data_IF_627026771907
#
_entry.id   IF_627026771907
#
_cell.length_a   1.000
_cell.length_b   1.000
_cell.length_c   1.000
_cell.angle_alpha   90.00
_cell.angle_beta   90.00
_cell.angle_gamma   90.00
#
_symmetry.space_group_name_H-M   'P 1'
#
loop_
_entity.id
_entity.type
_entity.pdbx_description
1 polymer ?
#
# COMPACT_ATOMS: atom_id res chain seq x y z
N UNK A 1 5.06 11.24 -18.37
CA UNK A 1 5.15 10.08 -17.45
C UNK A 1 4.20 10.25 -16.64
N UNK A 2 3.88 9.23 -16.40
CA UNK A 2 1.85 9.16 -15.76
C UNK A 2 2.74 8.72 -14.57
N UNK A 3 1.96 9.91 -13.16
CA UNK A 3 2.14 9.02 -11.94
C UNK A 3 0.57 8.49 -11.43
N UNK A 4 1.11 7.69 -10.37
CA UNK A 4 0.10 6.35 -10.14
C UNK A 4 -0.48 6.89 -8.23
N UNK A 5 -1.57 6.69 -8.25
CA UNK A 5 -1.97 6.75 -6.75
C UNK A 5 -1.68 5.63 -6.07
N UNK A 6 -0.93 5.14 -5.35
CA UNK A 6 -1.41 3.75 -4.39
C UNK A 6 -1.79 4.00 -3.18
N UNK A 7 -2.75 3.00 -2.73
CA UNK A 7 -3.17 3.24 -1.01
C UNK A 7 -2.10 3.01 -0.02
N UNK A 8 -1.97 3.76 0.92
CA UNK A 8 -0.38 4.04 2.07
C UNK A 8 -1.41 4.17 3.33
N UNK A 9 -1.69 3.27 4.49
CA UNK A 9 -1.98 4.17 5.70
C UNK A 9 -2.94 4.49 5.70
N UNK A 10 -4.05 4.53 4.52
CA UNK A 10 -5.46 5.14 4.33
C UNK A 10 -5.10 6.59 4.01
N UNK A 11 -3.84 6.49 3.19
CA UNK A 11 -3.51 7.63 2.77
C UNK A 11 -3.12 7.60 1.51
N UNK A 12 -3.15 8.07 0.02
CA UNK A 12 -2.77 8.33 -0.96
C UNK A 12 -0.65 8.32 -0.87
N UNK A 13 -0.21 7.88 -1.52
CA UNK A 13 1.52 8.00 -2.10
C UNK A 13 1.37 7.44 -3.71
N UNK A 14 2.15 8.46 -4.08
CA UNK A 14 2.62 8.60 -5.45
C UNK A 14 3.66 8.12 -6.06
N UNK A 15 3.77 7.29 -7.11
CA UNK A 15 4.27 6.71 -7.21
C UNK A 15 4.65 6.88 -8.49
N UNK A 16 5.80 7.22 -9.60
CA UNK A 16 6.29 7.10 -11.04
C UNK A 16 7.22 6.05 -11.45
N UNK A 17 6.87 5.55 -12.40
CA UNK A 17 8.32 4.67 -12.99
C UNK A 17 9.43 5.16 -13.58
N UNK A 18 9.95 4.75 -13.19
CA UNK A 18 11.44 5.42 -13.75
C UNK A 18 12.54 4.11 -14.11
N UNK A 19 12.69 4.49 -15.56
CA UNK A 19 13.86 3.22 -15.89
C UNK A 19 13.48 1.95 -15.17
N UNK A 20 11.95 1.27 -15.16
CA UNK A 20 11.95 -0.03 -14.87
C UNK A 20 11.36 0.30 -13.23
N UNK A 21 11.58 0.87 -12.38
CA UNK A 21 11.65 0.77 -10.82
C UNK A 21 10.87 1.88 -10.67
N UNK A 22 9.88 1.65 -9.74
CA UNK A 22 8.74 2.82 -8.31
C UNK A 22 9.83 3.72 -8.15
N UNK A 23 9.51 5.57 -7.77
CA UNK A 23 9.72 6.19 -7.61
C UNK A 23 8.96 7.02 -6.37
N UNK A 24 9.66 7.49 -5.77
CA UNK A 24 8.09 8.19 -5.09
C UNK A 24 8.92 9.79 -4.66
N UNK A 25 7.95 10.79 -5.27
CA UNK A 25 8.26 12.12 -4.99
C UNK A 25 8.37 12.35 -3.69
N UNK A 26 9.34 13.03 -3.09
CA UNK A 26 9.35 13.09 -1.76
C UNK A 26 8.94 14.38 -1.33
N UNK A 27 8.61 15.18 -1.89
CA UNK A 27 8.24 16.48 -1.25
C UNK A 27 7.10 16.77 -1.25
N UNK A 28 5.92 15.92 -1.94
CA UNK A 28 4.52 16.20 -1.70
C UNK A 28 4.23 14.77 0.48
N UNK A 29 5.55 14.17 0.01
CA UNK A 29 5.24 13.02 1.06
C UNK A 29 5.58 13.75 2.75
N UNK A 30 6.63 14.31 2.40
CA UNK A 30 7.53 15.45 3.37
C UNK A 30 6.13 17.17 4.18
N UNK A 31 5.88 16.99 2.23
CA UNK A 31 4.55 18.15 2.94
C UNK A 31 3.31 17.80 3.71
N UNK A 32 3.01 16.44 3.44
CA UNK A 32 2.01 15.58 3.83
C UNK A 32 2.04 15.31 4.93
N UNK A 33 3.20 15.31 5.32
CA UNK A 33 4.13 14.48 7.50
C UNK A 33 3.90 15.79 7.54
N UNK A 34 3.68 17.16 7.34
CA UNK A 34 3.90 18.35 8.02
C UNK A 34 5.35 18.96 8.21
N UNK A 35 6.44 18.40 7.60
CA UNK A 35 7.65 18.77 7.82
C UNK A 35 8.06 19.20 6.98
N UNK A 36 9.43 20.45 7.63
CA UNK A 36 9.68 21.13 6.97
C UNK A 36 10.42 20.48 5.19
N UNK A 37 10.71 21.11 4.23
CA UNK A 37 11.17 20.39 3.20
C UNK A 37 12.41 20.54 2.86
N UNK A 38 13.24 21.59 3.19
CA UNK A 38 14.54 21.71 2.72
C UNK A 38 15.56 21.20 4.42
N UNK A 39 14.84 21.15 5.01
CA UNK A 39 15.34 20.02 6.65
C UNK A 39 15.97 18.49 6.38
N UNK A 40 14.39 18.13 5.40
CA UNK A 40 14.51 17.11 4.93
C UNK A 40 15.44 16.36 3.68
N UNK A 41 15.38 17.28 2.56
CA UNK A 41 16.12 17.79 1.28
C UNK A 41 17.26 17.18 1.79
N UNK A 42 17.81 18.08 2.94
CA UNK A 42 19.05 17.61 3.49
C UNK A 42 19.70 16.61 3.79
N UNK A 43 19.22 16.06 4.56
CA UNK A 43 18.56 14.61 5.37
C UNK A 43 19.10 13.45 3.92
N UNK A 44 18.05 13.55 2.86
CA UNK A 44 17.97 13.04 1.56
C UNK A 44 19.41 13.07 1.15
N UNK A 45 19.55 14.00 1.02
CA UNK A 45 21.39 13.82 0.22
C UNK A 45 22.48 14.03 1.63
N UNK A 46 22.27 13.42 2.40
CA UNK A 46 23.17 13.21 3.32
C UNK A 46 23.26 11.53 2.98
N UNK A 47 22.13 10.92 3.67
CA UNK A 47 21.80 9.04 3.96
C UNK A 47 21.72 8.56 2.45
N UNK A 48 20.84 9.27 1.55
CA UNK A 48 20.27 8.62 0.26
C UNK A 48 20.86 9.42 -1.27
N UNK A 49 22.09 9.88 -1.11
CA UNK A 49 22.33 10.49 -2.07
C UNK A 49 22.72 9.87 -3.54
N UNK A 50 22.97 8.45 -3.19
CA UNK A 50 23.25 7.36 -4.26
C UNK A 50 22.59 7.41 -5.08
N UNK A 51 20.98 7.02 -4.40
CA UNK A 51 19.90 6.27 -4.67
C UNK A 51 18.81 7.97 -4.87
N UNK A 52 18.85 8.70 -4.66
CA UNK A 52 17.69 9.98 -4.73
C UNK A 52 17.57 10.24 -6.18
N UNK A 53 17.08 10.93 -7.19
CA UNK A 53 17.17 11.43 -8.42
C UNK A 53 16.07 12.69 -8.20
N UNK A 54 16.74 13.26 -9.24
CA UNK A 54 15.57 14.67 -9.64
C UNK A 54 14.60 13.56 -11.01
N UNK A 55 13.64 13.76 -11.21
CA UNK A 55 12.73 13.41 -12.30
C UNK A 55 11.72 14.16 -12.46
N UNK A 56 11.62 14.39 -13.96
CA UNK A 56 10.88 15.64 -14.60
C UNK A 56 9.40 15.34 -14.65
N UNK A 57 8.43 15.60 -13.82
CA UNK A 57 7.00 15.23 -13.91
C UNK A 57 5.97 16.52 -14.08
N UNK A 58 5.15 16.26 -14.41
CA UNK A 58 4.22 17.18 -14.71
C UNK A 58 3.41 17.26 -13.55
N UNK A 59 3.22 18.72 -12.92
CA UNK A 59 2.28 19.16 -12.07
C UNK A 59 0.95 19.01 -12.19
N UNK A 60 0.48 19.20 -11.44
CA UNK A 60 -1.33 19.24 -11.62
C UNK A 60 -1.83 20.54 -12.36
N UNK A 61 -0.86 22.08 -12.59
CA UNK A 61 -0.86 23.13 -13.21
C UNK A 61 -0.24 22.89 -14.74
N UNK A 62 0.01 21.39 -14.87
CA UNK A 62 0.25 21.27 -16.28
C UNK A 62 1.62 21.49 -16.74
N UNK A 63 2.25 22.02 -15.74
CA UNK A 63 4.01 22.53 -15.76
C UNK A 63 5.05 21.06 -15.56
N UNK A 64 6.07 21.18 -16.06
CA UNK A 64 7.35 20.29 -15.86
C UNK A 64 8.06 20.82 -14.34
N UNK A 65 8.04 20.16 -13.48
CA UNK A 65 9.28 20.44 -12.54
C UNK A 65 9.58 19.06 -12.23
N UNK A 66 11.31 19.42 -11.73
CA UNK A 66 12.16 18.19 -11.45
C UNK A 66 11.50 18.49 -9.81
N UNK A 67 11.60 16.92 -9.65
CA UNK A 67 11.27 16.28 -8.40
C UNK A 67 12.00 15.54 -7.82
N UNK A 68 13.14 15.73 -6.40
CA UNK A 68 13.61 15.02 -6.02
C UNK A 68 12.87 13.71 -5.63
N UNK A 69 13.19 12.96 -6.50
CA UNK A 69 12.70 11.24 -6.25
C UNK A 69 13.21 9.81 -5.24
N UNK A 70 12.65 9.50 -4.23
CA UNK A 70 13.46 8.21 -3.98
C UNK A 70 12.68 6.82 -4.60
N UNK A 71 13.34 5.92 -4.87
CA UNK A 71 12.67 4.34 -5.14
C UNK A 71 12.26 4.28 -3.66
N UNK A 72 11.09 3.74 -4.40
CA UNK A 72 9.95 2.93 -3.34
C UNK A 72 11.01 2.26 -2.19
N UNK A 73 11.39 0.92 -3.12
CA UNK A 73 12.74 0.21 -1.58
C UNK A 73 12.96 0.91 -0.90
N UNK A 74 13.42 2.17 -1.22
CA UNK A 74 14.24 3.03 0.12
C UNK A 74 13.25 3.99 0.84
N UNK A 75 12.24 3.87 0.51
CA UNK A 75 11.09 4.91 1.59
C UNK A 75 10.73 4.31 3.04
N UNK A 76 11.00 2.92 3.13
CA UNK A 76 10.50 2.25 4.14
C UNK A 76 11.94 2.82 5.33
N UNK A 77 13.10 2.72 4.74
CA UNK A 77 13.96 3.47 5.61
C UNK A 77 14.25 5.17 5.64
N UNK A 78 13.44 5.62 5.10
CA UNK A 78 13.47 6.82 5.81
C UNK A 78 12.45 6.86 6.65
N UNK A 79 11.38 6.20 6.11
CA UNK A 79 10.29 7.01 7.30
C UNK A 79 10.57 6.77 8.66
N UNK A 80 11.83 5.26 9.16
CA UNK A 80 12.04 4.77 10.14
C UNK A 80 13.15 6.16 10.58
N UNK A 81 13.48 6.93 9.67
CA UNK A 81 14.42 8.07 10.73
C UNK A 81 13.52 9.45 10.94
N UNK A 82 11.98 8.81 10.76
CA UNK A 82 11.21 10.50 11.14
C UNK A 82 10.75 10.14 12.39
N UNK A 83 10.96 11.46 13.49
CA UNK A 83 11.04 11.65 14.93
C UNK A 83 9.17 11.48 14.47
N UNK A 84 8.37 11.09 15.26
CA UNK A 84 7.07 11.13 15.74
C UNK A 84 6.05 12.39 16.35
N UNK A 85 7.51 13.09 17.22
CA UNK A 85 6.67 14.48 17.88
C UNK A 85 7.10 15.59 17.22
N UNK A 86 7.97 16.01 15.91
CA UNK A 86 8.22 16.39 14.99
C UNK A 86 6.67 16.21 13.51
N UNK A 87 6.10 15.46 12.99
CA UNK A 87 4.81 15.51 12.37
C UNK A 87 3.81 16.01 13.03
N UNK A 88 2.95 16.37 12.20
CA UNK A 88 1.32 16.80 13.14
C UNK A 88 0.72 15.80 13.58
N UNK A 89 0.43 16.38 14.62
CA UNK A 89 -0.26 15.32 15.71
C UNK A 89 -1.12 14.63 15.35
N UNK A 90 -2.22 14.85 14.13
CA UNK A 90 -3.23 13.65 13.66
C UNK A 90 -2.95 12.37 12.84
N UNK A 91 -1.57 12.65 12.62
CA UNK A 91 -0.70 11.57 12.15
C UNK A 91 0.29 10.60 13.23
N UNK A 92 0.81 10.93 14.48
CA UNK A 92 1.79 10.81 14.89
C UNK A 92 1.65 9.16 15.63
N UNK A 93 0.08 9.08 15.86
CA UNK A 93 -0.36 7.48 16.02
C UNK A 93 -0.07 6.45 14.70
N UNK A 94 0.00 6.90 13.63
CA UNK A 94 -0.03 6.29 12.39
C UNK A 94 1.58 6.05 11.77
N UNK A 95 2.31 6.50 12.13
CA UNK A 95 3.60 6.43 12.01
C UNK A 95 4.16 5.80 12.99
N UNK A 96 3.80 6.12 14.69
CA UNK A 96 4.28 5.36 15.52
C UNK A 96 3.95 3.94 14.58
N UNK A 97 2.84 3.34 14.88
CA UNK A 97 2.14 1.70 13.94
C UNK A 97 3.27 1.20 12.69
N UNK A 98 3.53 2.33 12.03
CA UNK A 98 4.31 1.94 10.86
C UNK A 98 5.60 1.55 11.47
N UNK A 99 6.45 2.30 12.30
CA UNK A 99 7.73 2.18 12.49
C UNK A 99 7.72 0.89 13.11
N UNK A 100 6.74 0.25 14.19
CA UNK A 100 6.90 -0.94 15.21
C UNK A 100 6.54 -2.26 14.24
N UNK A 101 5.84 -1.86 13.13
CA UNK A 101 5.30 -2.59 12.02
C UNK A 101 6.46 -3.02 11.10
N UNK A 102 7.35 -2.16 11.34
CA UNK A 102 8.68 -2.52 10.56
C UNK A 102 9.56 -3.09 11.29
N UNK A 103 9.66 -2.66 12.56
CA UNK A 103 10.56 -3.41 13.53
C UNK A 103 9.62 -5.10 13.83
N UNK A 104 8.51 -5.48 13.90
CA UNK A 104 8.35 -6.50 13.60
C UNK A 104 8.35 -7.37 12.17
N UNK A 105 8.55 -6.60 11.12
CA UNK A 105 8.74 -7.50 9.87
C UNK A 105 10.53 -7.79 9.81
N UNK A 106 11.04 -7.13 10.75
CA UNK A 106 12.28 -7.26 10.31
C UNK A 106 13.20 -8.29 11.46
N UNK A 107 11.92 -8.11 12.16
CA UNK A 107 12.39 -9.58 13.63
C UNK A 107 12.38 -10.71 13.28
N UNK A 108 11.00 -10.97 12.22
CA UNK A 108 10.43 -11.85 11.91
C UNK A 108 11.18 -12.59 10.46
N UNK A 109 11.66 -11.94 9.45
CA UNK A 109 12.59 -12.05 8.62
C UNK A 109 13.80 -12.70 8.94
N UNK A 110 14.30 -11.84 10.32
CA UNK A 110 15.69 -12.53 10.61
C UNK A 110 15.44 -13.86 11.25
N UNK A 111 14.62 -14.05 12.32
CA UNK A 111 14.13 -14.81 13.38
C UNK A 111 13.53 -16.46 12.62
N UNK A 112 12.57 -16.32 11.60
CA UNK A 112 11.58 -16.99 11.42
C UNK A 112 12.29 -17.63 9.66
N UNK A 113 12.81 -16.50 8.88
CA UNK A 113 13.48 -16.66 7.67
C UNK A 113 12.60 -16.30 6.73
N UNK A 114 11.10 -16.08 7.00
CA UNK A 114 10.26 -15.60 6.10
C UNK A 114 9.36 -14.95 6.61
N UNK A 115 8.23 -13.42 5.92
CA UNK A 115 7.50 -12.61 6.70
C UNK A 115 5.93 -12.57 5.37
N UNK A 116 5.09 -13.24 6.45
CA UNK A 116 3.61 -12.54 5.78
C UNK A 116 2.95 -11.27 5.71
N UNK A 117 2.39 -10.65 4.95
CA UNK A 117 1.55 -9.20 5.19
C UNK A 117 0.65 -9.95 5.22
N UNK A 118 -0.18 -9.73 6.84
CA UNK A 118 -1.28 -10.15 6.70
C UNK A 118 -2.28 -9.24 5.60
N UNK A 119 -2.06 -8.15 5.16
CA UNK A 119 -3.23 -7.27 4.71
C UNK A 119 -3.23 -7.85 2.78
N UNK A 120 -2.06 -8.53 2.79
CA UNK A 120 -1.89 -9.13 1.62
C UNK A 120 -2.17 -10.10 1.52
N UNK A 121 -4.09 -10.84 1.43
CA UNK A 121 -4.33 -12.14 1.22
C UNK A 121 -3.74 -12.52 0.26
N UNK A 122 -3.05 -14.29 0.32
CA UNK A 122 -2.81 -15.02 -1.03
C UNK A 122 -3.70 -14.80 -1.32
N UNK A 123 -3.95 -15.32 -2.74
CA UNK A 123 -4.79 -15.47 -3.45
C UNK A 123 -5.86 -16.34 -3.38
N UNK A 124 -4.81 -17.70 -2.59
CA UNK A 124 -5.60 -19.07 -2.05
C UNK A 124 -6.35 -18.49 -1.08
N UNK A 125 -6.04 -17.77 0.00
CA UNK A 125 -6.53 -17.41 1.37
C UNK A 125 -8.03 -16.33 1.37
N UNK A 126 -7.95 -15.60 0.17
CA UNK A 126 -9.03 -15.01 -0.90
C UNK A 126 -10.04 -16.11 -1.23
N UNK A 127 -9.71 -16.78 -1.82
CA UNK A 127 -10.49 -18.13 -2.58
C UNK A 127 -11.22 -18.84 -1.23
N UNK A 128 -10.63 -19.24 -0.44
CA UNK A 128 -10.81 -19.82 0.45
C UNK A 128 -11.99 -19.68 1.36
N UNK A 129 -11.70 -18.17 1.77
CA UNK A 129 -12.52 -17.12 2.32
C UNK A 129 -13.72 -16.92 1.45
N UNK A 130 -13.98 -16.32 0.44
CA UNK A 130 -14.92 -16.30 -0.86
C UNK A 130 -15.66 -17.36 -0.78
N UNK A 131 -15.10 -19.04 -0.55
CA UNK A 131 -15.94 -20.25 -0.76
C UNK A 131 -16.90 -19.99 0.68
N UNK A 132 -16.02 -19.87 1.38
CA UNK A 132 -16.58 -19.98 2.74
C UNK A 132 -17.91 -18.93 3.23
N UNK A 133 -17.46 -17.88 2.93
CA UNK A 133 -19.07 -16.74 2.56
C UNK A 133 -19.95 -17.24 1.73
N UNK A 134 -19.27 -18.00 0.54
CA UNK A 134 -20.84 -18.22 -0.48
C UNK A 134 -21.76 -19.43 0.79
N UNK A 135 -20.70 -20.52 1.15
CA UNK A 135 -21.16 -21.62 1.56
C UNK A 135 -22.30 -20.86 3.22
N UNK A 136 -21.74 -19.65 3.86
CA UNK A 136 -22.60 -19.55 5.04
C UNK A 136 -23.64 -18.71 4.10
N UNK A 137 -23.95 -17.85 3.10
CA UNK A 137 -25.19 -17.02 2.58
C UNK A 137 -26.11 -18.13 1.94
N UNK A 138 -25.48 -19.01 1.14
CA UNK A 138 -26.41 -20.20 0.73
C UNK A 138 -27.31 -20.44 2.23
N UNK A 139 -26.63 -21.18 3.23
CA UNK A 139 -26.81 -21.53 4.52
C UNK A 139 -28.31 -20.43 4.86
N UNK A 140 -28.13 -19.31 5.09
CA UNK A 140 -28.86 -18.31 5.61
C UNK A 140 -29.79 -18.25 4.51
N UNK A 141 -29.59 -18.24 3.58
CA UNK A 141 -30.97 -18.14 2.27
C UNK A 141 -32.20 -19.18 2.27
N UNK A 142 -31.32 -20.28 2.26
CA UNK A 142 -31.89 -21.72 2.29
C UNK A 142 -32.86 -22.11 3.68
N UNK A 143 -33.00 -20.80 5.01
CA UNK A 143 -33.39 -21.05 5.98
C UNK A 143 -34.70 -19.98 6.07
N UNK A 144 -34.46 -18.82 4.81
CA UNK A 144 -35.85 -17.98 4.81
C UNK A 144 -36.38 -18.10 3.37
N UNK A 145 -38.19 -17.98 3.31
CA UNK A 145 -38.52 -18.12 1.75
C UNK A 145 -37.85 -16.76 1.04
N UNK A 146 -37.82 -15.89 1.75
CA UNK A 146 -37.35 -14.64 1.04
C UNK A 146 -35.87 -14.31 0.47
N UNK A 147 -35.10 -15.00 1.03
CA UNK A 147 -33.72 -14.69 1.34
C UNK A 147 -33.07 -16.10 -0.62
N UNK A 148 -34.46 -16.91 -0.58
CA UNK A 148 -34.17 -17.50 -1.99
C UNK A 148 -33.81 -16.67 -3.53
N UNK A 149 -34.58 -15.35 -3.01
CA UNK A 149 -34.71 -14.67 -4.38
C UNK A 149 -33.58 -13.54 -4.21
N UNK A 150 -33.12 -13.36 -3.10
CA UNK A 150 -31.83 -12.25 -2.83
C UNK A 150 -30.85 -13.15 -3.06
N UNK A 151 -30.65 -14.45 -2.70
CA UNK A 151 -29.66 -15.51 -3.02
C UNK A 151 -29.71 -15.78 -4.58
N UNK A 152 -30.49 -15.36 -5.63
CA UNK A 152 -30.15 -15.42 -6.78
C UNK A 152 -29.28 -14.24 -7.15
N UNK A 153 -29.74 -13.27 -6.66
CA UNK A 153 -29.00 -12.02 -7.04
C UNK A 153 -26.98 -12.08 -6.31
N UNK A 154 -26.89 -12.62 -5.31
CA UNK A 154 -25.67 -12.57 -3.85
C UNK A 154 -24.94 -13.77 -4.84
N UNK A 155 -25.41 -15.22 -5.30
CA UNK A 155 -25.11 -15.82 -5.77
C UNK A 155 -24.17 -15.52 -6.84
N UNK A 156 -24.32 -14.52 -7.85
CA UNK A 156 -24.16 -14.54 -9.26
C UNK A 156 -22.26 -13.56 -8.76
N UNK A 157 -22.60 -12.88 -7.90
CA UNK A 157 -21.37 -12.06 -7.36
C UNK A 157 -20.11 -12.76 -6.96
N UNK A 158 -20.88 -13.91 -5.96
CA UNK A 158 -19.80 -14.94 -5.02
C UNK A 158 -19.06 -15.75 -6.36
N UNK A 159 -20.09 -16.17 -7.47
CA UNK A 159 -19.42 -17.22 -8.45
C UNK A 159 -18.61 -16.43 -9.72
N UNK A 160 -18.98 -14.67 -9.59
CA UNK A 160 -17.67 -14.30 -10.39
C UNK A 160 -16.23 -13.89 -9.23
N UNK A 161 -16.48 -13.21 -8.25
CA UNK A 161 -15.57 -13.39 -7.34
C UNK A 161 -14.84 -14.50 -7.33
N UNK A 162 -15.09 -16.00 -7.35
CA UNK A 162 -14.57 -17.08 -7.02
C UNK A 162 -13.88 -17.44 -8.13
N UNK A 163 -14.37 -17.60 -9.48
CA UNK A 163 -14.09 -17.81 -10.73
C UNK A 163 -12.44 -16.39 -11.14
N UNK A 164 -12.62 -15.44 -10.49
CA UNK A 164 -11.69 -14.81 -10.51
C UNK A 164 -10.04 -15.14 -10.29
N UNK A 165 -10.47 -15.48 -9.02
CA UNK A 165 -9.17 -15.80 -7.90
C UNK A 165 -9.00 -16.99 -8.22
N UNK A 166 -9.47 -17.82 -8.95
CA UNK A 166 -9.34 -19.30 -9.54
C UNK A 166 -8.14 -19.16 -10.90
N UNK A 167 -8.99 -18.52 -11.80
CA UNK A 167 -8.26 -17.64 -13.04
C UNK A 167 -6.53 -17.20 -12.36
N UNK A 168 -6.62 -16.38 -11.35
CA UNK A 168 -5.46 -15.53 -10.56
C UNK A 168 -3.97 -16.91 -9.81
N UNK A 169 -4.90 -17.77 -9.19
CA UNK A 169 -4.56 -19.10 -8.55
C UNK A 169 -3.20 -20.08 -10.05
N UNK A 170 -4.43 -20.11 -10.93
CA UNK A 170 -3.52 -20.38 -12.16
C UNK A 170 -3.10 -20.32 -13.12
N UNK A 171 -2.94 -19.05 -13.08
CA UNK A 171 -1.76 -18.07 -13.91
C UNK A 171 -0.19 -17.51 -12.93
N UNK A 172 -0.11 -18.25 -11.80
CA UNK A 172 1.13 -18.21 -11.05
C UNK A 172 1.92 -19.78 -11.07
#
# INVERSE_FOLDING_TARGET
>A
MNMMAVPFHGNSLYVVNHNGEPYVPMKPVVAGMGLAWQSQLAKLRQRFASTITEIVMVAEDGKQRNMVSMPLRKLAGWLQTINPNKVKPEIRDKVIRYQEECDDVLYEYWTKGFVVNPRKMSVMEELNQACADMKRDKNIASVFATGLNEWKQVKAAHVSKIRTLVNEANMR
#
